data_IF_449953872993
#
_entry.id   IF_449953872993
#
_cell.length_a   1.000
_cell.length_b   1.000
_cell.length_c   1.000
_cell.angle_alpha   90.00
_cell.angle_beta   90.00
_cell.angle_gamma   90.00
#
_symmetry.space_group_name_H-M   'P 1'
#
loop_
_entity.id
_entity.type
_entity.pdbx_description
1 polymer ?
#
# COMPACT_ATOMS: atom_id res chain seq x y z
N UNK A 1 55.90 46.38 46.09
CA UNK A 1 54.38 47.66 46.46
C UNK A 1 53.02 46.62 45.91
N UNK A 2 53.03 46.40 47.49
CA UNK A 2 52.68 47.09 48.51
C UNK A 2 51.08 47.70 48.64
N UNK A 3 50.03 47.51 48.68
CA UNK A 3 49.58 47.08 50.26
C UNK A 3 48.24 47.08 50.26
N UNK A 4 47.43 46.56 51.09
CA UNK A 4 46.08 47.04 51.82
C UNK A 4 45.09 46.02 51.41
N UNK A 5 43.94 45.58 52.49
CA UNK A 5 44.51 45.17 53.79
C UNK A 5 43.33 44.45 54.17
N UNK A 6 43.34 43.55 54.52
CA UNK A 6 42.73 42.78 55.68
C UNK A 6 42.50 42.92 56.82
N UNK A 7 41.16 43.13 57.49
CA UNK A 7 40.52 42.72 58.81
C UNK A 7 38.88 42.42 58.65
N UNK A 8 38.63 42.21 59.47
CA UNK A 8 38.40 41.81 60.99
C UNK A 8 38.00 40.04 61.40
N UNK A 9 38.21 39.51 62.48
CA UNK A 9 37.81 38.71 62.70
C UNK A 9 36.86 38.73 64.04
N UNK A 10 36.12 37.37 64.03
CA UNK A 10 35.85 37.22 65.32
C UNK A 10 34.47 37.88 66.32
N UNK A 11 33.70 37.39 66.55
CA UNK A 11 32.82 36.42 67.85
C UNK A 11 31.40 36.10 67.42
N UNK A 12 31.37 34.71 67.84
CA UNK A 12 30.20 34.12 68.86
C UNK A 12 29.45 34.62 69.07
N UNK A 13 27.98 33.39 69.26
CA UNK A 13 27.35 33.17 70.59
C UNK A 13 25.62 33.81 70.11
N UNK A 14 24.81 32.71 69.75
CA UNK A 14 23.54 32.33 70.71
C UNK A 14 22.44 32.90 70.85
N UNK A 15 21.22 32.42 70.94
CA UNK A 15 19.93 32.53 71.54
C UNK A 15 19.05 33.34 70.76
N UNK A 16 18.06 33.00 70.13
CA UNK A 16 16.53 32.90 70.12
C UNK A 16 15.78 33.51 69.04
N UNK A 17 14.97 31.90 68.95
CA UNK A 17 13.65 32.01 68.67
C UNK A 17 12.74 33.27 67.75
N UNK A 18 12.23 32.91 67.13
CA UNK A 18 11.05 33.17 66.51
C UNK A 18 10.63 33.17 64.65
N UNK A 19 9.37 32.48 64.55
CA UNK A 19 9.01 32.01 63.15
C UNK A 19 9.07 30.71 62.37
N UNK A 20 8.56 29.94 62.52
CA UNK A 20 7.74 28.40 62.02
C UNK A 20 6.72 28.65 60.82
N UNK A 21 7.46 28.00 59.93
CA UNK A 21 6.26 27.73 58.53
C UNK A 21 5.13 26.70 58.97
N UNK A 22 3.77 27.07 58.63
CA UNK A 22 2.90 26.13 59.14
C UNK A 22 2.40 25.14 58.52
N UNK A 23 2.51 23.89 58.93
CA UNK A 23 2.54 22.47 58.36
C UNK A 23 0.77 22.44 58.44
N UNK A 24 0.73 22.06 57.31
CA UNK A 24 -1.13 21.22 57.19
C UNK A 24 -1.43 19.79 57.74
N UNK A 25 -2.04 19.65 58.28
CA UNK A 25 -2.54 18.63 58.91
C UNK A 25 -3.16 17.94 58.22
N UNK A 26 -2.95 16.61 57.37
CA UNK A 26 -3.23 16.01 56.75
C UNK A 26 -3.92 14.79 57.48
N UNK A 27 -5.07 14.56 57.95
CA UNK A 27 -5.37 13.13 58.37
C UNK A 27 -4.45 12.26 58.64
N UNK A 28 -4.50 11.68 59.50
CA UNK A 28 -4.11 10.28 60.10
C UNK A 28 -5.22 9.57 59.49
N UNK A 29 -5.44 8.62 58.26
CA UNK A 29 -5.78 7.29 57.96
C UNK A 29 -5.60 6.19 59.14
N UNK A 30 -6.26 5.20 59.58
CA UNK A 30 -5.88 4.58 60.63
C UNK A 30 -5.52 3.36 59.89
N UNK A 31 -4.11 3.17 60.18
CA UNK A 31 -3.63 1.94 59.71
C UNK A 31 -4.10 0.75 60.77
N UNK A 32 -3.88 -0.55 59.69
CA UNK A 32 -4.11 -1.33 60.01
C UNK A 32 -3.30 -2.08 61.20
N UNK A 33 -4.16 -2.99 62.22
CA UNK A 33 -2.98 -3.23 63.60
C UNK A 33 -2.12 -4.71 62.61
N UNK A 34 -0.40 -4.54 63.23
CA UNK A 34 -0.03 -5.97 62.57
C UNK A 34 -0.17 -7.41 62.77
N UNK A 35 -1.46 -7.25 63.52
CA UNK A 35 -2.21 -8.74 63.81
C UNK A 35 -3.06 -8.61 62.25
N UNK A 36 -4.08 -7.85 62.12
CA UNK A 36 -5.08 -7.95 60.62
C UNK A 36 -4.18 -8.32 59.63
N UNK A 37 -2.34 -7.94 59.40
CA UNK A 37 -2.14 -8.24 57.88
C UNK A 37 -1.45 -10.06 57.87
N UNK A 38 -1.08 -10.15 59.32
CA UNK A 38 -0.45 -11.40 59.28
C UNK A 38 -1.91 -12.73 59.23
N UNK A 39 -2.88 -12.27 58.90
CA UNK A 39 -4.47 -13.20 58.76
C UNK A 39 -4.18 -13.55 57.69
N UNK A 40 -3.53 -12.39 56.12
CA UNK A 40 -3.91 -12.47 54.75
C UNK A 40 -3.10 -12.99 53.90
N UNK A 41 -2.06 -13.36 54.33
CA UNK A 41 -0.84 -13.74 53.04
C UNK A 41 -0.10 -14.89 53.86
N UNK A 42 0.05 -16.36 53.23
CA UNK A 42 0.89 -16.90 53.58
C UNK A 42 2.40 -16.60 53.43
N UNK A 43 3.12 -16.81 54.80
CA UNK A 43 4.32 -16.26 54.71
C UNK A 43 5.40 -17.13 53.98
N UNK A 44 5.46 -16.00 52.23
CA UNK A 44 6.45 -16.70 51.50
C UNK A 44 7.64 -15.46 51.69
N UNK A 45 9.26 -16.24 51.62
CA UNK A 45 10.37 -15.44 51.96
C UNK A 45 10.43 -14.55 50.97
N UNK A 46 9.49 -14.47 49.70
CA UNK A 46 9.17 -13.12 48.83
C UNK A 46 8.04 -12.02 49.47
N UNK A 47 7.29 -12.25 50.22
CA UNK A 47 6.57 -11.40 51.00
C UNK A 47 7.47 -10.75 51.85
N UNK A 48 7.95 -11.18 52.52
CA UNK A 48 8.81 -11.05 53.80
C UNK A 48 9.75 -10.18 53.00
N UNK A 49 10.65 -10.27 52.12
CA UNK A 49 11.38 -9.59 51.61
C UNK A 49 10.87 -8.38 51.00
N UNK A 50 9.55 -8.34 50.32
CA UNK A 50 9.10 -7.08 49.64
C UNK A 50 8.62 -5.95 51.34
N UNK A 51 7.98 -6.65 51.99
CA UNK A 51 7.87 -5.93 53.91
C UNK A 51 8.49 -5.46 53.75
N UNK A 52 9.91 -5.90 54.15
CA UNK A 52 11.08 -5.84 54.69
C UNK A 52 11.81 -4.64 53.63
N UNK A 53 11.61 -4.58 52.47
CA UNK A 53 12.03 -3.61 51.46
C UNK A 53 11.60 -2.67 51.57
N UNK A 54 10.39 -2.88 51.63
CA UNK A 54 9.29 -0.91 51.61
C UNK A 54 9.99 -0.64 53.18
N UNK A 55 9.89 -1.53 54.32
CA UNK A 55 10.36 -0.37 55.77
C UNK A 55 12.02 0.07 55.03
N UNK A 56 12.88 -0.63 54.79
CA UNK A 56 14.06 -0.15 54.78
C UNK A 56 14.80 0.76 53.31
N UNK A 57 13.80 1.26 52.40
CA UNK A 57 14.15 1.71 51.47
C UNK A 57 14.81 0.77 50.28
N UNK A 58 14.80 -0.66 50.52
CA UNK A 58 15.30 -1.16 49.12
C UNK A 58 14.45 -1.89 48.65
N UNK A 59 14.71 -1.40 46.73
CA UNK A 59 13.87 -2.22 46.26
C UNK A 59 13.83 -3.84 45.86
N UNK A 60 12.61 -4.58 45.67
CA UNK A 60 12.74 -5.75 46.43
C UNK A 60 13.58 -6.18 45.14
N UNK A 61 14.89 -7.26 45.02
CA UNK A 61 15.43 -7.13 43.89
C UNK A 61 14.37 -8.98 43.09
N UNK A 62 14.37 -7.85 42.04
CA UNK A 62 13.69 -8.55 40.71
C UNK A 62 14.49 -9.59 40.17
N UNK A 63 13.85 -11.39 40.38
CA UNK A 63 14.78 -12.16 39.66
C UNK A 63 14.65 -11.98 38.12
N UNK A 64 15.72 -11.90 37.82
CA UNK A 64 15.83 -11.16 36.28
C UNK A 64 16.06 -12.50 35.03
N UNK A 65 15.00 -12.15 34.08
CA UNK A 65 14.96 -13.50 33.27
C UNK A 65 16.12 -14.22 32.93
N UNK A 66 17.60 -14.00 32.73
CA UNK A 66 18.54 -14.21 32.39
C UNK A 66 18.31 -15.69 33.07
N UNK A 67 18.29 -15.58 34.70
CA UNK A 67 18.18 -16.46 35.46
C UNK A 67 16.81 -17.69 35.28
N UNK A 68 16.21 -17.34 35.24
CA UNK A 68 14.88 -18.18 35.05
C UNK A 68 15.05 -19.07 33.36
N UNK A 69 15.60 -18.38 32.79
CA UNK A 69 16.23 -18.93 31.40
C UNK A 69 17.11 -20.27 31.85
N UNK A 70 17.95 -19.92 32.53
CA UNK A 70 18.98 -20.65 32.90
C UNK A 70 18.15 -22.12 33.72
N UNK A 71 17.47 -21.49 34.03
CA UNK A 71 16.55 -22.73 35.69
C UNK A 71 15.48 -23.69 34.33
N UNK A 72 15.04 -23.09 33.24
CA UNK A 72 14.72 -23.93 32.71
C UNK A 72 15.82 -24.45 31.02
N UNK A 73 16.96 -24.20 30.83
CA UNK A 73 17.77 -24.14 30.33
C UNK A 73 18.61 -25.93 31.50
N UNK A 74 18.52 -26.11 32.73
CA UNK A 74 19.28 -26.62 33.05
C UNK A 74 18.44 -28.08 33.17
N UNK A 75 18.86 -29.45 32.86
CA UNK A 75 18.27 -30.34 32.30
C UNK A 75 17.88 -31.17 33.90
N UNK A 76 18.57 -30.77 34.58
CA UNK A 76 18.57 -31.76 36.38
C UNK A 76 17.30 -31.36 36.96
N UNK A 77 16.12 -30.75 36.75
CA UNK A 77 15.45 -31.02 36.77
C UNK A 77 14.15 -31.40 36.34
N UNK A 78 12.66 -32.08 36.71
CA UNK A 78 11.86 -31.77 35.57
C UNK A 78 11.20 -30.65 35.19
N UNK A 79 10.54 -30.13 34.21
CA UNK A 79 9.75 -29.35 33.67
C UNK A 79 9.47 -28.62 34.48
N UNK A 80 7.71 -28.87 35.45
CA UNK A 80 6.75 -29.44 36.34
C UNK A 80 7.30 -28.94 37.35
N UNK A 81 8.63 -29.43 37.92
CA UNK A 81 9.12 -28.67 39.57
C UNK A 81 10.00 -27.53 39.17
N UNK A 82 10.25 -27.09 37.63
CA UNK A 82 10.44 -25.77 37.41
C UNK A 82 9.62 -24.70 37.58
N UNK A 83 8.49 -24.84 37.13
CA UNK A 83 7.40 -24.29 36.99
C UNK A 83 6.67 -24.12 38.17
N UNK A 84 6.64 -24.89 38.90
CA UNK A 84 6.45 -24.75 40.56
C UNK A 84 7.09 -23.98 41.34
N UNK A 85 8.34 -23.99 41.11
CA UNK A 85 9.56 -23.44 42.14
C UNK A 85 9.44 -22.22 41.41
N UNK A 86 9.25 -21.53 40.63
CA UNK A 86 9.35 -20.20 40.18
C UNK A 86 8.29 -19.79 41.05
N UNK A 87 6.72 -20.19 41.42
CA UNK A 87 6.02 -19.81 42.09
C UNK A 87 6.50 -19.70 43.85
N UNK A 88 7.46 -20.27 44.21
CA UNK A 88 8.21 -19.93 45.12
C UNK A 88 9.04 -19.44 45.95
N UNK A 89 9.86 -19.00 44.94
CA UNK A 89 10.91 -17.83 44.19
C UNK A 89 10.39 -16.31 44.24
N UNK A 90 9.04 -16.48 43.90
CA UNK A 90 8.06 -14.93 43.88
C UNK A 90 8.17 -14.29 42.23
N UNK A 91 8.78 -15.14 41.54
CA UNK A 91 8.67 -14.68 40.27
C UNK A 91 7.27 -14.56 39.23
N UNK A 92 7.63 -12.80 39.33
CA UNK A 92 5.67 -12.43 39.06
C UNK A 92 5.95 -12.16 37.48
N UNK A 93 6.81 -12.27 36.82
CA UNK A 93 6.60 -11.87 35.47
C UNK A 93 7.65 -13.04 34.39
N UNK A 94 7.80 -13.35 33.65
CA UNK A 94 8.75 -14.62 32.20
C UNK A 94 8.40 -13.84 31.37
N UNK A 95 10.04 -13.06 30.92
CA UNK A 95 10.68 -12.73 30.01
C UNK A 95 10.78 -13.62 28.74
N UNK A 96 10.83 -12.89 27.63
CA UNK A 96 11.56 -13.70 26.44
C UNK A 96 12.57 -14.61 26.22
N UNK A 97 13.31 -14.53 26.85
CA UNK A 97 14.46 -15.68 26.92
C UNK A 97 14.27 -16.63 27.72
N UNK A 98 13.74 -16.66 29.29
CA UNK A 98 12.42 -17.86 29.94
C UNK A 98 12.08 -18.74 29.35
N UNK A 99 10.96 -17.55 28.20
CA UNK A 99 9.82 -18.30 27.91
C UNK A 99 10.42 -19.54 26.49
N UNK A 100 11.26 -18.72 25.65
CA UNK A 100 12.27 -19.76 24.94
C UNK A 100 12.68 -20.88 25.02
N UNK A 101 13.51 -20.70 26.26
CA UNK A 101 13.92 -21.97 26.88
C UNK A 101 13.23 -22.97 27.36
N UNK A 102 11.92 -22.46 27.95
CA UNK A 102 10.51 -23.30 28.29
C UNK A 102 9.66 -23.50 27.30
N UNK A 103 9.89 -23.02 26.17
CA UNK A 103 9.28 -24.25 24.59
C UNK A 103 10.69 -24.63 24.44
N UNK A 104 11.65 -24.80 24.25
CA UNK A 104 12.70 -25.81 23.69
C UNK A 104 12.91 -26.81 24.64
N UNK A 105 12.31 -26.73 26.54
CA UNK A 105 12.44 -27.77 26.92
C UNK A 105 10.93 -28.63 27.05
N UNK A 106 9.70 -27.88 26.65
CA UNK A 106 8.49 -28.95 26.27
C UNK A 106 8.39 -29.43 25.17
N UNK A 107 9.56 -29.61 24.32
CA UNK A 107 9.42 -30.46 23.09
C UNK A 107 8.48 -30.25 22.23
N UNK A 108 7.12 -29.75 22.23
CA UNK A 108 6.00 -29.65 21.71
C UNK A 108 4.68 -28.36 21.87
N UNK A 109 4.44 -28.33 20.93
CA UNK A 109 3.00 -27.29 21.04
C UNK A 109 2.19 -27.65 22.20
N UNK A 110 1.81 -28.69 22.90
CA UNK A 110 0.76 -29.20 23.56
C UNK A 110 1.17 -29.31 25.04
N UNK A 111 2.62 -29.76 25.11
CA UNK A 111 3.14 -29.48 26.32
C UNK A 111 3.14 -27.84 26.60
N UNK A 112 3.51 -27.33 26.34
CA UNK A 112 4.17 -25.84 25.89
C UNK A 112 3.00 -25.30 26.49
N UNK A 113 1.37 -25.43 25.45
CA UNK A 113 0.63 -24.62 25.83
C UNK A 113 -0.12 -25.32 27.51
N UNK A 114 -0.04 -26.49 27.80
CA UNK A 114 -0.52 -26.71 29.33
C UNK A 114 0.58 -26.42 30.17
N UNK A 115 2.06 -25.89 30.29
CA UNK A 115 2.57 -25.63 30.68
C UNK A 115 2.40 -23.40 31.00
N UNK A 116 2.16 -23.40 29.54
CA UNK A 116 1.52 -21.90 29.86
C UNK A 116 0.18 -21.74 31.12
N UNK A 117 -0.43 -22.63 31.12
CA UNK A 117 -2.01 -22.90 31.89
C UNK A 117 -1.50 -22.69 33.25
N UNK A 118 -0.81 -23.76 33.61
CA UNK A 118 0.67 -23.63 35.06
C UNK A 118 0.49 -22.59 35.70
N UNK A 119 1.43 -21.85 34.36
CA UNK A 119 2.14 -20.72 34.83
C UNK A 119 0.78 -19.40 35.25
N UNK A 120 -0.47 -19.73 34.42
CA UNK A 120 -1.24 -18.51 34.68
C UNK A 120 -1.86 -19.30 36.41
N UNK A 121 -2.10 -20.17 36.11
CA UNK A 121 -2.87 -20.75 37.21
C UNK A 121 -2.31 -20.01 38.73
N UNK A 122 -0.74 -20.05 38.16
CA UNK A 122 0.10 -19.80 39.80
C UNK A 122 -0.14 -18.30 39.71
N UNK A 123 -0.44 -17.12 38.74
CA UNK A 123 -0.62 -16.14 38.95
C UNK A 123 0.61 -15.23 38.28
N UNK A 124 1.90 -16.18 37.77
CA UNK A 124 2.94 -15.85 36.88
C UNK A 124 2.58 -15.12 35.25
N UNK A 125 2.45 -13.80 35.29
CA UNK A 125 2.48 -13.57 33.69
C UNK A 125 3.62 -13.87 32.89
N UNK A 126 3.53 -13.57 31.77
CA UNK A 126 4.13 -13.74 30.74
C UNK A 126 4.36 -12.11 29.96
N UNK A 127 5.59 -11.70 30.01
CA UNK A 127 5.95 -10.59 29.02
C UNK A 127 5.53 -10.25 27.67
N UNK A 128 4.88 -9.20 27.62
CA UNK A 128 4.33 -8.63 26.31
C UNK A 128 5.70 -8.42 25.33
N UNK A 129 6.63 -8.72 25.18
CA UNK A 129 7.54 -8.47 24.23
C UNK A 129 6.93 -8.94 22.97
N UNK A 130 7.60 -9.30 21.86
CA UNK A 130 6.94 -9.64 20.61
C UNK A 130 7.18 -10.45 20.14
N UNK A 131 8.58 -11.24 20.51
CA UNK A 131 8.59 -12.69 20.58
C UNK A 131 8.10 -13.19 21.54
N UNK A 132 7.25 -13.08 22.61
CA UNK A 132 6.23 -13.61 23.77
C UNK A 132 5.06 -13.86 22.90
N UNK A 133 4.55 -13.16 22.61
CA UNK A 133 3.04 -12.58 21.74
C UNK A 133 3.49 -13.68 20.31
N UNK A 134 4.46 -13.60 19.88
CA UNK A 134 4.74 -14.44 18.14
C UNK A 134 4.60 -16.10 18.96
N UNK A 135 5.68 -16.92 20.09
CA UNK A 135 5.54 -17.91 20.51
C UNK A 135 4.29 -18.50 21.04
N UNK A 136 3.03 -17.66 21.21
CA UNK A 136 2.20 -17.97 21.96
C UNK A 136 1.27 -18.10 20.69
N UNK A 137 0.63 -17.22 19.89
CA UNK A 137 0.19 -17.23 18.61
C UNK A 137 0.34 -18.76 18.33
N UNK A 138 2.05 -18.87 18.10
CA UNK A 138 2.08 -20.20 16.95
C UNK A 138 1.74 -21.41 17.31
N UNK A 139 1.98 -21.53 18.40
CA UNK A 139 1.17 -22.63 19.67
C UNK A 139 -0.26 -22.52 19.73
N UNK A 140 -0.76 -21.56 19.56
CA UNK A 140 -2.55 -21.87 19.65
C UNK A 140 -2.68 -21.95 18.39
N UNK A 141 -2.28 -21.26 17.17
CA UNK A 141 -2.65 -21.98 15.89
C UNK A 141 -2.50 -23.21 15.48
N UNK A 142 -1.45 -23.94 15.97
CA UNK A 142 -1.33 -25.13 15.91
C UNK A 142 -0.63 -25.20 14.49
N UNK A 143 1.00 -24.53 14.36
CA UNK A 143 1.82 -24.94 13.40
C UNK A 143 3.10 -25.50 13.90
N UNK A 144 3.17 -26.52 14.39
CA UNK A 144 4.21 -27.08 14.76
C UNK A 144 5.49 -26.52 14.05
N UNK A 145 5.71 -27.00 12.52
CA UNK A 145 6.79 -26.31 11.61
C UNK A 145 7.21 -24.95 12.08
N UNK A 146 6.49 -24.06 12.16
CA UNK A 146 6.75 -22.43 12.13
C UNK A 146 7.01 -22.51 14.00
N UNK A 147 6.33 -22.54 14.67
CA UNK A 147 6.83 -23.03 16.06
C UNK A 147 8.34 -23.47 16.45
N UNK A 148 8.98 -24.54 15.79
CA UNK A 148 9.64 -25.47 16.36
C UNK A 148 10.98 -24.39 15.27
N UNK A 149 10.85 -23.58 13.77
CA UNK A 149 11.65 -22.97 13.13
C UNK A 149 11.81 -21.75 14.07
N UNK A 150 10.90 -20.93 14.02
CA UNK A 150 10.99 -20.10 15.49
C UNK A 150 12.22 -20.39 16.64
N UNK A 151 11.85 -21.58 17.26
CA UNK A 151 12.98 -22.27 18.45
C UNK A 151 14.25 -22.11 17.47
N UNK A 152 14.17 -23.26 16.30
CA UNK A 152 15.71 -23.19 15.77
C UNK A 152 16.39 -21.94 15.38
N UNK A 153 15.93 -20.80 15.39
CA UNK A 153 16.46 -19.44 14.97
C UNK A 153 17.42 -18.89 15.95
N UNK A 154 18.77 -18.68 15.33
CA UNK A 154 19.75 -18.15 16.44
C UNK A 154 19.01 -16.50 16.50
N UNK A 155 18.24 -15.58 16.18
CA UNK A 155 18.41 -14.36 16.07
C UNK A 155 17.89 -13.74 18.20
N UNK A 156 18.33 -13.56 18.41
CA UNK A 156 18.16 -13.49 19.65
C UNK A 156 16.93 -12.35 19.77
N UNK A 157 15.80 -12.94 20.98
CA UNK A 157 14.19 -12.62 21.50
C UNK A 157 14.20 -10.75 21.01
N UNK A 158 15.09 -9.92 21.73
CA UNK A 158 14.83 -8.84 21.49
C UNK A 158 15.13 -7.93 20.21
N UNK A 159 15.63 -8.99 19.38
CA UNK A 159 15.70 -8.11 17.71
C UNK A 159 14.83 -8.20 17.27
N UNK A 160 13.80 -9.11 17.55
CA UNK A 160 12.21 -8.77 16.89
C UNK A 160 11.63 -7.95 17.27
N UNK A 161 11.76 -6.95 17.63
CA UNK A 161 11.37 -5.82 17.92
C UNK A 161 12.20 -4.33 17.08
N UNK A 162 13.32 -5.06 16.47
CA UNK A 162 13.98 -4.24 15.54
C UNK A 162 13.49 -4.53 13.80
N UNK A 163 13.34 -3.26 13.49
CA UNK A 163 12.36 -3.34 12.21
C UNK A 163 13.04 -3.18 11.37
N UNK A 164 14.33 -2.95 11.38
CA UNK A 164 15.31 -2.75 10.06
C UNK A 164 16.11 -4.37 10.20
N UNK A 165 16.15 -4.87 11.25
CA UNK A 165 16.88 -6.41 11.60
C UNK A 165 15.61 -7.06 10.14
N UNK A 166 14.65 -7.27 11.07
CA UNK A 166 13.11 -8.02 10.61
C UNK A 166 13.40 -7.73 9.02
N UNK A 167 13.02 -6.47 8.17
CA UNK A 167 12.73 -6.19 6.98
C UNK A 167 14.31 -7.02 6.43
N UNK A 168 15.64 -6.60 6.63
CA UNK A 168 16.38 -7.49 6.16
C UNK A 168 16.63 -8.99 6.03
N UNK A 169 16.01 -9.57 7.30
CA UNK A 169 15.69 -11.04 7.42
C UNK A 169 15.04 -11.70 6.39
N UNK A 170 13.67 -10.98 6.37
CA UNK A 170 12.72 -11.00 5.30
C UNK A 170 13.06 -11.38 4.05
N UNK A 171 13.96 -10.48 3.47
CA UNK A 171 14.60 -10.35 2.45
C UNK A 171 15.50 -11.50 1.88
N UNK A 172 15.94 -11.87 3.47
CA UNK A 172 17.40 -12.97 3.25
C UNK A 172 16.46 -14.19 2.78
N UNK A 173 15.57 -14.76 3.87
CA UNK A 173 14.36 -15.96 3.94
C UNK A 173 13.94 -16.10 2.61
N UNK A 174 13.45 -14.83 1.88
CA UNK A 174 12.88 -14.94 0.72
C UNK A 174 13.53 -15.64 -0.16
N UNK A 175 14.58 -14.92 -0.26
CA UNK A 175 15.96 -15.00 -1.03
C UNK A 175 16.56 -16.69 -1.26
N UNK A 176 16.30 -17.43 -0.36
CA UNK A 176 16.96 -18.63 0.26
C UNK A 176 15.15 -19.58 0.14
N UNK A 177 14.53 -19.15 -0.20
CA UNK A 177 12.95 -20.01 -0.04
C UNK A 177 12.86 -20.55 1.19
N UNK A 178 13.29 -19.81 2.72
CA UNK A 178 12.45 -20.65 3.79
C UNK A 178 11.31 -19.94 4.37
N UNK A 179 10.69 -20.85 3.90
CA UNK A 179 8.92 -20.66 3.92
C UNK A 179 8.60 -20.60 5.69
N UNK A 180 9.02 -21.41 6.19
CA UNK A 180 8.69 -21.25 7.58
C UNK A 180 9.26 -19.95 8.41
N UNK A 181 10.43 -19.59 8.31
CA UNK A 181 10.82 -18.52 8.36
C UNK A 181 9.72 -17.11 8.02
N UNK A 182 10.15 -16.85 6.47
CA UNK A 182 8.59 -15.93 5.93
C UNK A 182 7.60 -15.93 6.40
N UNK A 183 6.77 -16.98 6.87
CA UNK A 183 5.73 -17.06 7.68
C UNK A 183 5.73 -16.70 9.43
N UNK A 184 7.31 -16.77 9.91
CA UNK A 184 7.34 -16.20 11.17
C UNK A 184 7.57 -14.83 11.12
N UNK A 185 8.55 -14.43 10.49
CA UNK A 185 8.48 -12.76 10.25
C UNK A 185 7.26 -12.33 9.89
N UNK A 186 6.55 -12.55 9.02
CA UNK A 186 5.27 -12.05 8.48
C UNK A 186 4.19 -11.81 9.35
N UNK A 187 4.20 -13.10 10.51
CA UNK A 187 3.40 -12.92 11.59
C UNK A 187 3.78 -12.40 12.51
N UNK A 188 5.12 -12.43 12.63
CA UNK A 188 5.90 -10.82 14.05
C UNK A 188 5.60 -9.97 13.47
N UNK A 189 5.72 -9.46 11.98
CA UNK A 189 5.42 -8.09 11.30
C UNK A 189 3.57 -7.48 11.84
N UNK A 190 3.24 -8.57 11.48
CA UNK A 190 1.84 -8.96 11.79
C UNK A 190 1.62 -8.38 13.13
N UNK A 191 2.18 -8.70 14.58
CA UNK A 191 1.92 -8.71 15.81
C UNK A 191 2.40 -7.21 16.31
N UNK A 192 3.92 -6.54 15.41
CA UNK A 192 4.22 -5.55 15.85
C UNK A 192 3.31 -4.64 15.22
N UNK A 193 2.56 -4.15 14.55
CA UNK A 193 1.70 -3.29 13.91
C UNK A 193 1.50 -3.30 12.40
N UNK A 194 0.41 -2.39 12.41
CA UNK A 194 -0.20 -2.28 10.83
C UNK A 194 0.70 -1.86 9.71
N UNK A 195 1.81 -0.67 10.14
CA UNK A 195 2.72 -0.34 9.39
C UNK A 195 3.72 -1.54 8.94
N UNK A 196 4.40 -2.18 9.73
CA UNK A 196 4.71 -3.48 9.96
C UNK A 196 4.84 -4.26 8.89
N UNK A 197 3.27 -4.91 8.78
CA UNK A 197 2.46 -6.11 8.28
C UNK A 197 2.61 -5.31 6.46
N UNK A 198 2.72 -4.02 6.33
CA UNK A 198 2.14 -3.43 5.33
C UNK A 198 3.16 -4.12 4.20
N UNK A 199 4.46 -3.40 5.24
CA UNK A 199 6.12 -3.53 4.31
C UNK A 199 6.62 -4.47 4.53
N UNK A 200 5.94 -5.61 5.43
CA UNK A 200 6.19 -6.90 5.18
C UNK A 200 5.19 -7.53 3.76
N UNK A 201 4.05 -7.30 3.73
CA UNK A 201 3.46 -7.62 2.60
C UNK A 201 4.19 -7.24 1.19
N UNK A 202 4.30 -5.92 0.98
CA UNK A 202 4.61 -5.47 0.10
C UNK A 202 6.45 -6.28 -0.25
N UNK A 203 6.90 -6.69 0.49
CA UNK A 203 8.06 -7.32 0.21
C UNK A 203 7.73 -8.30 -0.23
N UNK A 204 7.36 -9.18 0.20
CA UNK A 204 6.90 -10.68 -0.36
C UNK A 204 6.32 -10.44 -2.13
N UNK A 205 5.27 -9.17 -2.00
CA UNK A 205 4.68 -8.91 -3.24
C UNK A 205 5.74 -8.78 -4.01
N UNK A 206 6.63 -8.23 -3.90
CA UNK A 206 8.06 -7.95 -4.91
C UNK A 206 8.56 -8.92 -4.80
N UNK A 207 8.89 -9.48 -4.48
CA UNK A 207 9.65 -10.94 -4.15
C UNK A 207 9.31 -12.40 -5.43
N UNK A 208 7.85 -12.15 -5.27
CA UNK A 208 6.98 -13.00 -6.36
C UNK A 208 6.96 -12.25 -7.74
N UNK A 209 6.96 -11.07 -8.06
CA UNK A 209 7.01 -10.20 -9.01
C UNK A 209 8.39 -10.69 -9.40
N UNK A 210 9.10 -10.60 -9.15
CA UNK A 210 10.93 -11.02 -9.74
C UNK A 210 10.97 -12.24 -9.88
N UNK A 211 10.40 -12.95 -9.31
CA UNK A 211 10.76 -14.48 -9.42
C UNK A 211 9.74 -14.93 -10.60
N UNK A 212 8.64 -14.27 -10.80
CA UNK A 212 7.90 -14.60 -12.15
C UNK A 212 6.86 -15.66 -11.41
N UNK A 213 6.86 -15.62 -9.96
CA UNK A 213 5.79 -16.86 -9.73
C UNK A 213 3.96 -16.03 -9.63
N UNK A 214 3.43 -15.90 -10.75
CA UNK A 214 2.56 -15.35 -11.09
C UNK A 214 0.99 -15.78 -10.20
N UNK A 215 1.40 -16.65 -9.50
CA UNK A 215 0.01 -17.64 -8.73
C UNK A 215 0.25 -17.31 -7.77
N UNK A 216 1.81 -16.97 -7.16
CA UNK A 216 1.52 -16.57 -5.63
C UNK A 216 1.32 -14.76 -5.84
N UNK A 217 1.73 -14.30 -6.59
CA UNK A 217 1.58 -13.00 -7.03
C UNK A 217 -0.06 -12.55 -6.92
N UNK A 218 -0.67 -13.39 -7.80
CA UNK A 218 -2.63 -12.92 -7.47
C UNK A 218 -2.86 -13.40 -6.13
N UNK A 219 -2.55 -14.42 -5.68
CA UNK A 219 -3.01 -15.22 -4.38
C UNK A 219 -2.71 -14.00 -2.58
N UNK A 220 -0.86 -13.55 -2.79
CA UNK A 220 -1.00 -12.17 -2.22
C UNK A 220 -1.35 -10.67 -2.77
N UNK A 221 -1.67 -10.46 -3.77
CA UNK A 221 -2.56 -9.46 -4.30
C UNK A 221 -4.26 -9.63 -3.42
N UNK A 222 -4.73 -10.45 -3.78
CA UNK A 222 -5.78 -10.88 -2.96
C UNK A 222 -5.76 -10.81 -1.31
N UNK A 223 -5.08 -11.22 -1.25
CA UNK A 223 -4.90 -11.40 0.27
C UNK A 223 -4.47 -9.68 0.79
N UNK A 224 -3.68 -9.02 0.33
CA UNK A 224 -3.52 -8.08 0.25
C UNK A 224 -5.09 -6.90 0.58
N UNK A 225 -5.48 -7.21 -0.58
CA UNK A 225 -6.78 -6.48 -0.60
C UNK A 225 -7.88 -6.65 0.31
N UNK A 226 -7.89 -8.19 0.48
CA UNK A 226 -8.83 -8.42 1.96
C UNK A 226 -8.72 -8.04 2.93
N UNK A 227 -7.26 -8.18 3.35
CA UNK A 227 -6.77 -7.13 4.19
C UNK A 227 -6.63 -5.86 4.79
N UNK A 228 -7.01 -4.80 3.33
CA UNK A 228 -7.01 -3.42 3.20
C UNK A 228 -4.79 -3.15 3.83
N UNK A 229 -4.20 -3.83 3.11
CA UNK A 229 -2.79 -3.58 3.15
C UNK A 229 -2.55 -2.16 2.20
N UNK A 230 -1.64 -1.31 2.14
CA UNK A 230 -1.38 -0.31 1.86
C UNK A 230 -0.12 -0.95 0.54
N UNK A 231 -0.45 -0.56 -0.34
CA UNK A 231 0.62 -0.68 -1.45
C UNK A 231 1.73 0.29 -1.34
N UNK A 232 2.92 0.44 -1.14
CA UNK A 232 3.89 1.20 -1.99
C UNK A 232 4.21 1.30 -3.10
N UNK A 233 4.68 2.96 -3.68
CA UNK A 233 4.98 3.11 -4.88
C UNK A 233 5.73 2.55 -5.25
N UNK A 234 6.78 1.80 -4.80
CA UNK A 234 7.95 0.79 -5.02
C UNK A 234 6.85 -0.38 -5.56
N UNK A 235 6.46 -1.07 -4.75
CA UNK A 235 5.58 -2.15 -5.18
C UNK A 235 5.08 -2.00 -6.68
N UNK A 236 4.32 -0.99 -6.85
CA UNK A 236 3.86 -0.62 -8.53
C UNK A 236 4.79 -0.72 -9.29
N UNK A 237 5.92 0.09 -9.13
CA UNK A 237 6.92 0.20 -9.67
C UNK A 237 7.59 -1.39 -10.12
N UNK A 238 7.76 -2.26 -9.42
CA UNK A 238 7.84 -3.29 -9.79
C UNK A 238 6.94 -4.20 -11.09
N UNK A 239 5.45 -4.10 -9.93
CA UNK A 239 4.50 -4.75 -11.05
C UNK A 239 4.66 -3.95 -12.48
N UNK A 240 4.91 -2.28 -12.68
CA UNK A 240 4.83 -2.33 -13.91
C UNK A 240 6.38 -2.41 -14.74
N UNK A 241 7.86 -3.11 -14.21
CA UNK A 241 8.67 -3.60 -14.75
C UNK A 241 8.37 -4.97 -15.16
N UNK A 242 7.64 -6.03 -14.04
CA UNK A 242 7.79 -7.10 -14.23
C UNK A 242 6.49 -7.50 -14.93
N UNK A 243 5.51 -7.06 -14.36
CA UNK A 243 4.46 -7.40 -15.09
C UNK A 243 3.69 -7.44 -16.66
N UNK A 244 4.57 -5.57 -16.87
CA UNK A 244 4.47 -4.81 -18.49
C UNK A 244 5.18 -5.39 -19.13
N UNK A 245 5.18 -5.34 -20.70
CA UNK A 245 6.22 -5.42 -21.37
C UNK A 245 6.67 -4.20 -21.74
N UNK A 246 7.80 -4.19 -22.11
CA UNK A 246 8.69 -2.59 -22.05
C UNK A 246 7.93 -2.18 -23.32
N UNK A 247 7.62 -0.78 -23.69
CA UNK A 247 7.23 -0.18 -24.66
C UNK A 247 8.19 1.17 -25.07
N UNK A 248 8.49 0.81 -26.17
CA UNK A 248 9.62 2.02 -26.86
C UNK A 248 9.04 3.02 -27.45
N UNK A 249 9.64 4.34 -26.79
CA UNK A 249 8.63 5.49 -27.56
C UNK A 249 7.70 5.08 -29.03
N UNK A 250 6.58 5.64 -29.29
CA UNK A 250 6.05 5.82 -30.78
C UNK A 250 6.24 4.51 -30.86
N UNK A 251 5.98 3.11 -30.13
CA UNK A 251 5.82 1.79 -30.87
C UNK A 251 5.00 1.47 -29.39
N UNK A 252 4.09 0.56 -30.34
CA UNK A 252 3.74 -0.83 -29.57
C UNK A 252 4.12 -1.72 -28.59
N UNK A 253 3.72 -1.63 -27.39
CA UNK A 253 4.37 -2.88 -26.83
C UNK A 253 4.79 -4.23 -27.22
N UNK A 254 6.34 -4.53 -27.20
CA UNK A 254 6.39 -5.62 -27.93
C UNK A 254 5.79 -6.92 -26.86
N UNK A 255 5.18 -7.36 -27.52
CA UNK A 255 4.90 -8.60 -26.93
C UNK A 255 5.68 -10.05 -27.28
N UNK A 256 6.31 -10.07 -28.21
CA UNK A 256 7.64 -10.62 -28.22
C UNK A 256 8.79 -10.93 -27.27
N UNK A 257 8.79 -9.86 -26.32
CA UNK A 257 9.47 -10.01 -25.47
C UNK A 257 9.34 -10.78 -24.21
N UNK A 258 8.19 -11.38 -24.38
CA UNK A 258 7.94 -12.23 -23.20
C UNK A 258 8.29 -14.20 -23.74
N UNK A 259 8.97 -14.71 -22.72
CA UNK A 259 8.67 -16.10 -23.18
C UNK A 259 7.26 -16.94 -22.78
N UNK A 260 6.71 -18.11 -23.67
CA UNK A 260 5.58 -18.29 -23.23
C UNK A 260 5.33 -18.40 -21.80
N UNK A 261 6.36 -19.20 -21.16
CA UNK A 261 6.56 -19.52 -19.66
C UNK A 261 6.58 -18.42 -18.91
N UNK A 262 6.92 -17.31 -19.49
CA UNK A 262 7.36 -16.14 -18.28
C UNK A 262 6.00 -15.20 -18.16
N UNK A 263 5.30 -15.30 -18.77
CA UNK A 263 3.29 -14.52 -19.32
C UNK A 263 2.77 -14.99 -18.39
N UNK A 264 2.12 -13.67 -17.10
CA UNK A 264 1.14 -13.64 -16.23
C UNK A 264 0.38 -14.42 -17.21
N UNK A 265 -0.58 -15.44 -15.95
CA UNK A 265 -1.25 -16.16 -17.17
C UNK A 265 -3.04 -15.08 -16.95
N UNK A 266 -2.85 -14.38 -16.13
CA UNK A 266 -3.76 -13.25 -16.19
C UNK A 266 -3.58 -11.65 -17.23
N UNK A 267 -4.70 -10.66 -17.40
CA UNK A 267 -4.62 -9.48 -18.20
C UNK A 267 -3.66 -8.69 -16.91
N UNK A 268 -2.01 -8.47 -17.47
CA UNK A 268 -1.28 -8.00 -16.16
C UNK A 268 -1.99 -5.99 -16.66
N UNK A 269 -2.00 -5.33 -17.94
CA UNK A 269 -2.58 -4.65 -18.27
C UNK A 269 -3.52 -3.89 -17.17
N UNK A 270 -4.52 -4.88 -17.03
CA UNK A 270 -5.60 -4.48 -15.87
C UNK A 270 -4.91 -4.38 -14.30
N UNK A 271 -4.28 -5.68 -14.56
CA UNK A 271 -4.08 -5.90 -12.58
C UNK A 271 -3.42 -4.75 -12.03
N UNK A 272 -2.03 -4.07 -13.18
CA UNK A 272 -1.23 -3.29 -12.67
C UNK A 272 -2.16 -1.89 -12.69
N UNK A 273 -3.35 -1.81 -13.39
CA UNK A 273 -3.84 -0.39 -13.47
C UNK A 273 -4.75 -0.46 -12.45
N UNK A 274 -5.41 -2.06 -11.62
CA UNK A 274 -6.27 -1.80 -10.34
C UNK A 274 -5.40 -1.78 -9.94
N UNK A 275 -4.20 -2.04 -9.28
CA UNK A 275 -3.00 -1.90 -8.60
C UNK A 275 -2.89 -0.19 -8.35
N UNK A 276 -2.94 0.83 -9.01
CA UNK A 276 -2.63 1.83 -9.14
C UNK A 276 -3.80 2.76 -8.80
N UNK A 277 -4.79 2.23 -9.44
CA UNK A 277 -6.12 3.04 -8.67
C UNK A 277 -6.23 2.64 -7.30
N UNK A 278 -6.40 1.22 -6.94
CA UNK A 278 -6.11 0.99 -5.19
C UNK A 278 -4.89 2.08 -4.43
N UNK A 279 -3.62 2.10 -5.09
CA UNK A 279 -2.44 2.99 -4.18
C UNK A 279 -3.14 4.28 -4.22
N UNK A 280 -3.68 4.92 -5.18
CA UNK A 280 -4.12 6.12 -5.02
C UNK A 280 -5.66 6.20 -4.39
N UNK A 281 -6.56 5.12 -4.34
CA UNK A 281 -7.76 5.51 -3.15
C UNK A 281 -6.98 5.51 -2.06
N UNK A 282 -6.23 4.48 -1.62
CA UNK A 282 -5.20 4.88 -0.18
C UNK A 282 -4.24 5.64 0.23
N UNK A 283 -4.25 6.90 -0.86
CA UNK A 283 -3.73 8.03 -0.12
C UNK A 283 -1.94 8.77 -1.31
N UNK A 284 -2.05 7.36 -1.93
CA UNK A 284 -0.93 7.61 -2.87
C UNK A 284 -0.86 8.53 -4.27
N UNK A 285 0.29 9.61 -3.66
CA UNK A 285 -0.04 10.33 -5.12
C UNK A 285 0.51 9.55 -6.55
N UNK A 286 -0.19 9.27 -7.60
CA UNK A 286 0.08 8.66 -8.81
C UNK A 286 0.57 9.80 -8.98
N UNK A 287 1.49 9.84 -10.35
CA UNK A 287 2.54 10.71 -11.11
C UNK A 287 1.32 10.87 -12.32
N UNK A 288 0.72 11.90 -13.13
CA UNK A 288 0.31 12.31 -13.68
C UNK A 288 0.44 10.96 -15.82
N UNK A 289 2.37 11.04 -15.88
CA UNK A 289 2.78 10.65 -16.77
C UNK A 289 2.04 9.33 -16.78
N UNK A 290 2.14 8.40 -15.31
CA UNK A 290 1.91 7.07 -15.01
C UNK A 290 0.30 6.80 -16.20
N UNK A 291 -0.37 7.72 -15.95
CA UNK A 291 -1.61 7.29 -16.23
C UNK A 291 -2.15 7.60 -17.77
N UNK A 292 -1.26 8.69 -18.38
CA UNK A 292 -1.50 9.02 -19.63
C UNK A 292 -0.40 7.38 -20.09
N UNK A 293 0.39 6.83 -19.50
CA UNK A 293 1.15 5.70 -20.32
C UNK A 293 0.34 4.69 -20.07
N UNK A 294 -0.77 4.46 -18.98
CA UNK A 294 -1.96 3.11 -19.06
C UNK A 294 -3.11 3.66 -19.65
N UNK A 295 -3.66 4.69 -20.50
CA UNK A 295 -4.42 5.23 -21.11
C UNK A 295 -3.46 4.68 -22.83
N UNK A 296 -2.73 5.26 -22.81
CA UNK A 296 -1.93 4.56 -24.34
C UNK A 296 -1.81 3.05 -24.21
N UNK A 297 -1.53 2.16 -23.59
CA UNK A 297 -1.42 0.95 -23.39
C UNK A 297 -2.66 0.47 -23.60
N UNK A 298 -3.62 0.61 -22.87
CA UNK A 298 -5.30 0.46 -23.36
C UNK A 298 -5.62 0.70 -24.79
N UNK A 299 -5.24 1.95 -25.13
CA UNK A 299 -6.04 2.48 -26.68
C UNK A 299 -4.73 1.94 -27.79
N UNK A 300 -3.64 1.40 -27.70
CA UNK A 300 -3.11 1.11 -28.73
C UNK A 300 -3.56 -0.60 -28.58
N UNK A 301 -4.08 -1.44 -27.74
CA UNK A 301 -4.71 -2.81 -27.43
C UNK A 301 -6.33 -2.32 -27.90
N UNK A 302 -6.62 -1.99 -29.20
CA UNK A 302 -7.99 -1.85 -29.55
C UNK A 302 -8.90 -2.69 -28.78
N UNK A 303 -8.82 -3.76 -28.79
CA UNK A 303 -9.96 -4.41 -28.27
C UNK A 303 -10.63 -4.05 -26.96
N UNK A 304 -9.60 -3.41 -25.74
CA UNK A 304 -10.17 -3.31 -24.78
C UNK A 304 -10.44 -1.82 -24.24
N UNK A 305 -11.39 -1.24 -25.61
CA UNK A 305 -11.98 -0.11 -25.60
C UNK A 305 -12.96 0.12 -24.48
N UNK A 306 -13.89 -0.86 -23.92
CA UNK A 306 -14.32 -0.39 -22.59
C UNK A 306 -13.62 -0.41 -21.40
N UNK A 307 -12.50 -0.63 -21.31
CA UNK A 307 -11.03 -0.46 -20.01
C UNK A 307 -10.55 0.42 -20.35
N UNK A 308 -10.70 1.08 -21.27
CA UNK A 308 -9.82 2.35 -21.26
C UNK A 308 -10.85 3.57 -21.08
N UNK A 309 -12.23 3.11 -21.33
CA UNK A 309 -13.16 4.47 -21.19
C UNK A 309 -13.30 4.38 -20.01
N UNK A 310 -13.84 3.32 -19.14
CA UNK A 310 -14.17 2.92 -17.72
C UNK A 310 -13.06 3.47 -17.05
N UNK A 311 -11.31 3.74 -17.47
CA UNK A 311 -10.40 4.47 -16.63
C UNK A 311 -10.05 5.62 -17.02
N UNK A 312 -10.51 6.17 -18.26
CA UNK A 312 -10.87 7.34 -18.82
C UNK A 312 -11.12 8.20 -17.81
N UNK A 313 -13.46 7.79 -17.75
CA UNK A 313 -14.22 8.47 -16.63
C UNK A 313 -14.15 8.39 -15.12
N UNK A 314 -12.85 7.48 -14.60
CA UNK A 314 -12.63 7.28 -13.21
C UNK A 314 -11.39 8.26 -12.97
N UNK A 315 -10.38 8.69 -14.19
CA UNK A 315 -9.32 9.67 -13.77
C UNK A 315 -10.62 10.99 -14.47
N UNK A 316 -11.48 10.63 -14.89
CA UNK A 316 -12.73 12.27 -15.07
C UNK A 316 -12.72 12.39 -13.63
N UNK A 317 -13.28 11.31 -12.88
CA UNK A 317 -13.85 11.50 -11.17
C UNK A 317 -13.23 12.18 -10.48
N UNK A 318 -11.99 11.44 -10.48
CA UNK A 318 -10.84 11.50 -9.33
C UNK A 318 -10.02 12.63 -9.50
N UNK A 319 -9.83 13.51 -10.66
CA UNK A 319 -8.85 14.78 -11.18
C UNK A 319 -9.80 16.00 -11.43
N UNK A 320 -10.79 14.92 -12.19
CA UNK A 320 -11.86 17.04 -12.51
C UNK A 320 -12.33 17.20 -11.54
N UNK A 321 -12.27 18.43 -11.37
CA UNK A 321 -12.90 19.69 -10.56
C UNK A 321 -14.53 20.32 -11.27
N UNK A 322 -15.61 20.64 -10.85
CA UNK A 322 -16.39 21.43 -11.12
C UNK A 322 -15.68 22.80 -11.41
N UNK A 323 -15.04 23.39 -10.73
CA UNK A 323 -14.58 24.49 -11.10
C UNK A 323 -13.31 24.55 -12.09
N UNK A 324 -12.85 23.88 -12.69
CA UNK A 324 -11.94 23.60 -13.53
C UNK A 324 -12.05 24.38 -14.68
N UNK A 325 -13.11 24.68 -15.16
CA UNK A 325 -13.51 25.16 -16.46
C UNK A 325 -13.55 26.37 -16.08
N UNK A 326 -13.66 27.54 -14.48
CA UNK A 326 -14.01 28.81 -14.53
C UNK A 326 -12.38 29.28 -14.36
N UNK A 327 -11.71 27.87 -13.98
CA UNK A 327 -9.98 28.08 -13.67
C UNK A 327 -9.20 28.45 -14.90
N UNK A 328 -10.11 27.46 -16.00
CA UNK A 328 -9.19 27.45 -17.40
C UNK A 328 -9.62 28.37 -18.13
N UNK A 329 -11.04 28.89 -17.56
CA UNK A 329 -11.12 30.78 -18.28
C UNK A 329 -9.88 31.75 -17.51
N UNK A 330 -9.95 31.75 -16.27
CA UNK A 330 -8.94 32.49 -15.77
C UNK A 330 -7.29 32.05 -16.62
N UNK A 331 -6.88 30.88 -16.47
CA UNK A 331 -5.62 30.65 -16.94
C UNK A 331 -5.27 31.42 -18.72
N UNK A 332 -6.40 31.49 -19.26
CA UNK A 332 -5.79 32.33 -20.62
C UNK A 332 -5.74 34.00 -20.35
N UNK A 333 -6.04 34.42 -19.06
CA UNK A 333 -5.31 35.56 -18.50
C UNK A 333 -4.28 35.37 -18.12
N UNK A 334 -2.93 34.52 -17.88
CA UNK A 334 -1.73 34.79 -17.73
C UNK A 334 -1.35 34.70 -16.15
N UNK A 335 -1.64 33.70 -15.19
CA UNK A 335 -1.01 33.00 -14.03
C UNK A 335 -0.12 31.86 -13.74
N UNK A 336 0.50 31.71 -13.80
CA UNK A 336 1.42 30.34 -13.81
C UNK A 336 1.04 29.97 -12.65
N UNK A 337 -0.14 28.50 -12.34
CA UNK A 337 -0.36 27.78 -11.16
C UNK A 337 -0.08 26.44 -11.38
N UNK A 338 0.94 25.67 -10.50
CA UNK A 338 1.10 23.91 -10.85
C UNK A 338 0.76 23.61 -11.91
N UNK A 339 0.92 22.87 -12.40
CA UNK A 339 0.71 22.04 -13.58
C UNK A 339 -0.71 21.01 -12.98
N UNK A 340 -1.31 21.02 -13.87
CA UNK A 340 -2.80 20.83 -12.82
C UNK A 340 -2.81 19.03 -13.78
N UNK A 341 -2.75 18.45 -12.89
CA UNK A 341 -2.87 16.50 -13.15
C UNK A 341 -3.97 16.29 -14.29
N UNK A 342 -4.63 16.96 -14.50
CA UNK A 342 -6.01 16.38 -15.34
C UNK A 342 -5.46 16.68 -16.69
N UNK A 343 -4.81 18.11 -16.82
CA UNK A 343 -4.68 18.79 -17.79
C UNK A 343 -3.43 18.33 -18.48
N UNK A 344 -2.49 17.71 -17.65
CA UNK A 344 -1.78 16.56 -18.24
C UNK A 344 -1.81 15.16 -18.62
N UNK A 345 -2.78 14.87 -18.33
CA UNK A 345 -3.28 13.78 -18.43
C UNK A 345 -4.38 13.37 -19.60
N UNK A 346 -4.86 14.87 -19.92
CA UNK A 346 -6.10 14.74 -20.58
C UNK A 346 -5.53 15.97 -21.93
N UNK A 347 -4.30 15.61 -22.25
CA UNK A 347 -3.77 17.13 -23.05
C UNK A 347 -4.18 16.64 -24.61
N UNK A 348 -4.03 17.64 -25.03
CA UNK A 348 -4.42 17.47 -26.76
C UNK A 348 -3.78 16.37 -27.51
N UNK A 349 -2.66 15.92 -27.42
CA UNK A 349 -2.55 14.33 -28.40
C UNK A 349 -3.17 13.24 -27.40
N UNK A 350 -3.46 13.54 -26.42
CA UNK A 350 -4.48 12.26 -25.75
C UNK A 350 -5.86 12.34 -26.21
N UNK A 351 -6.05 13.51 -26.23
CA UNK A 351 -7.34 14.13 -27.23
C UNK A 351 -7.66 13.30 -28.24
N UNK A 352 -6.57 13.61 -29.07
CA UNK A 352 -6.32 12.53 -30.20
C UNK A 352 -6.35 11.61 -30.64
N UNK A 353 -5.42 10.55 -29.32
CA UNK A 353 -5.83 9.89 -29.70
C UNK A 353 -6.78 8.55 -29.02
N UNK A 354 -7.66 9.60 -28.12
CA UNK A 354 -8.64 9.18 -27.79
C UNK A 354 -9.68 8.44 -28.62
N UNK A 355 -9.97 10.07 -29.75
CA UNK A 355 -10.56 9.87 -31.01
C UNK A 355 -10.22 8.86 -31.78
N UNK A 356 -8.79 8.57 -31.91
CA UNK A 356 -8.11 7.85 -33.09
C UNK A 356 -8.32 6.47 -32.75
N UNK A 357 -8.19 5.70 -31.31
CA UNK A 357 -8.31 4.23 -30.65
C UNK A 357 -9.87 3.99 -30.60
N UNK A 358 -10.51 4.85 -30.56
CA UNK A 358 -11.99 4.74 -30.41
C UNK A 358 -12.58 4.03 -31.92
N UNK A 359 -12.06 5.37 -32.92
CA UNK A 359 -12.81 4.84 -34.21
C UNK A 359 -11.67 3.59 -34.66
N UNK A 360 -10.76 3.07 -34.05
CA UNK A 360 -10.18 1.71 -34.56
C UNK A 360 -10.21 0.27 -33.87
N UNK A 361 -10.60 1.05 -32.62
CA UNK A 361 -11.74 -0.30 -32.29
C UNK A 361 -12.93 -0.76 -33.02
N UNK A 362 -13.61 0.13 -33.46
CA UNK A 362 -15.07 0.09 -34.49
C UNK A 362 -14.33 -0.78 -35.87
N UNK A 363 -13.17 -0.13 -36.16
CA UNK A 363 -12.45 -0.42 -37.49
C UNK A 363 -12.31 -2.21 -37.04
N UNK A 364 -11.58 -2.87 -35.91
CA UNK A 364 -11.54 -3.79 -35.78
C UNK A 364 -12.30 -5.07 -35.31
N UNK A 365 -13.68 -4.29 -34.63
CA UNK A 365 -14.87 -5.07 -34.44
C UNK A 365 -16.01 -5.08 -35.78
N UNK A 366 -15.60 -4.64 -36.85
CA UNK A 366 -16.36 -4.88 -38.01
C UNK A 366 -17.51 -4.18 -37.94
N UNK A 367 -17.49 -2.55 -37.19
CA UNK A 367 -18.54 -2.06 -36.46
C UNK A 367 -18.87 -0.44 -37.61
N UNK A 368 -17.64 -0.21 -38.42
CA UNK A 368 -17.94 0.73 -39.60
C UNK A 368 -18.62 0.79 -40.92
N UNK A 369 -20.06 -0.41 -40.59
CA UNK A 369 -21.05 -0.33 -41.31
C UNK A 369 -22.44 -0.06 -41.03
N UNK A 370 -23.30 0.31 -41.20
CA UNK A 370 -25.27 0.81 -41.14
C UNK A 370 -25.13 -0.79 -41.12
N UNK A 371 -26.10 -0.41 -39.15
CA UNK A 371 -26.99 -0.94 -38.68
C UNK A 371 -28.40 -1.15 -39.34
N UNK A 372 -29.07 -2.27 -39.78
CA UNK A 372 -30.44 -2.02 -39.44
C UNK A 372 -30.83 -1.78 -38.52
N UNK A 373 -31.70 -0.63 -38.27
CA UNK A 373 -32.40 -0.31 -37.11
C UNK A 373 -32.99 -2.00 -36.71
N UNK A 374 -32.86 -2.10 -35.66
CA UNK A 374 -34.12 -3.42 -34.89
C UNK A 374 -35.35 -2.29 -34.85
N UNK A 375 -36.15 -1.92 -35.15
CA UNK A 375 -37.39 -2.06 -34.61
C UNK A 375 -38.03 -3.28 -33.81
N UNK A 376 -38.33 -2.44 -32.64
CA UNK A 376 -38.02 -3.34 -31.15
C UNK A 376 -37.46 -3.58 -30.06
N UNK A 377 -37.55 -2.77 -29.48
CA UNK A 377 -36.96 -2.52 -27.64
C UNK A 377 -36.52 -0.90 -27.40
N UNK A 378 -37.61 -0.96 -26.51
CA UNK A 378 -37.32 0.30 -25.91
C UNK A 378 -36.24 0.68 -25.12
N UNK A 379 -34.75 1.01 -25.17
CA UNK A 379 -33.90 1.60 -24.84
C UNK A 379 -33.11 2.19 -25.56
N UNK A 380 -33.39 3.84 -25.58
CA UNK A 380 -32.79 4.82 -26.05
C UNK A 380 -30.97 4.45 -26.06
N UNK A 381 -30.55 3.42 -27.58
CA UNK A 381 -29.36 3.48 -27.49
C UNK A 381 -29.41 3.47 -29.15
N UNK A 382 -29.56 4.67 -29.76
CA UNK A 382 -28.43 4.61 -31.54
C UNK A 382 -27.40 3.52 -31.81
N UNK A 383 -28.37 2.77 -32.35
CA UNK A 383 -27.30 2.10 -33.09
C UNK A 383 -26.16 2.03 -34.29
N UNK A 384 -26.13 3.56 -34.64
CA UNK A 384 -25.60 4.08 -35.57
C UNK A 384 -24.06 4.54 -35.12
N UNK A 385 -23.52 5.06 -33.69
CA UNK A 385 -22.81 5.41 -33.81
C UNK A 385 -21.17 4.66 -32.98
N UNK A 386 -21.43 3.38 -33.05
CA UNK A 386 -19.81 2.95 -33.22
C UNK A 386 -18.76 3.26 -33.35
N UNK A 387 -18.72 4.04 -34.18
CA UNK A 387 -16.89 5.10 -35.07
C UNK A 387 -16.84 5.79 -33.74
N UNK A 388 -18.10 6.69 -33.11
CA UNK A 388 -17.76 7.79 -32.58
C UNK A 388 -17.92 7.57 -30.79
N UNK A 389 -17.42 6.04 -30.62
CA UNK A 389 -16.84 5.84 -29.78
C UNK A 389 -16.57 6.74 -28.29
N UNK A 390 -15.27 7.69 -29.17
CA UNK A 390 -13.83 8.20 -28.63
C UNK A 390 -14.57 9.80 -29.09
N UNK A 391 -15.54 10.18 -29.84
CA UNK A 391 -15.98 11.77 -30.03
C UNK A 391 -17.05 11.82 -28.45
N UNK A 392 -17.89 10.76 -28.05
CA UNK A 392 -18.93 10.46 -27.17
C UNK A 392 -17.79 10.60 -25.76
N UNK A 393 -17.00 9.67 -25.62
CA UNK A 393 -15.94 10.16 -24.33
C UNK A 393 -15.29 11.11 -24.08
N UNK A 394 -15.23 11.56 -25.18
CA UNK A 394 -14.12 13.05 -24.96
C UNK A 394 -15.51 14.29 -24.53
N UNK A 395 -16.85 14.74 -25.14
CA UNK A 395 -18.26 14.70 -25.40
C UNK A 395 -18.36 15.10 -23.36
N UNK A 396 -18.22 13.49 -23.00
CA UNK A 396 -18.75 13.18 -21.55
C UNK A 396 -17.64 13.70 -20.88
N UNK A 397 -16.50 13.29 -20.90
CA UNK A 397 -15.37 14.30 -20.29
C UNK A 397 -14.99 15.43 -20.22
N UNK A 398 -15.97 16.25 -21.34
CA UNK A 398 -15.88 17.65 -20.97
C UNK A 398 -17.05 18.16 -20.48
N UNK A 399 -18.12 17.85 -20.97
CA UNK A 399 -19.25 18.24 -20.04
C UNK A 399 -19.79 17.76 -18.44
N UNK A 400 -19.14 16.55 -18.41
CA UNK A 400 -19.42 15.88 -16.64
C UNK A 400 -18.10 16.40 -15.96
N UNK A 401 -17.18 16.58 -16.44
CA UNK A 401 -15.39 16.66 -15.87
C UNK A 401 -14.96 17.93 -16.18
N UNK A 402 -15.61 18.48 -17.08
CA UNK A 402 -14.76 19.97 -17.37
C UNK A 402 -13.56 19.80 -18.16
N UNK A 403 -13.23 18.58 -18.76
CA UNK A 403 -12.25 18.95 -19.67
C UNK A 403 -12.46 19.93 -20.98
N UNK A 404 -11.23 20.66 -20.56
CA UNK A 404 -11.03 21.83 -21.79
C UNK A 404 -10.88 21.11 -23.22
N UNK A 405 -11.58 20.95 -24.55
CA UNK A 405 -11.28 20.77 -25.51
C UNK A 405 -11.29 20.96 -26.28
N UNK A 406 -10.07 21.10 -27.14
CA UNK A 406 -9.44 21.63 -28.11
C UNK A 406 -9.84 20.85 -29.72
N UNK A 407 -10.98 21.53 -29.71
CA UNK A 407 -11.60 21.41 -31.34
C UNK A 407 -10.63 21.26 -32.10
N UNK A 408 -9.77 22.02 -32.55
CA UNK A 408 -9.00 22.37 -33.81
C UNK A 408 -8.31 21.00 -33.77
N UNK A 409 -7.57 20.52 -32.53
CA UNK A 409 -7.14 19.21 -32.98
C UNK A 409 -7.66 17.73 -32.82
N UNK A 410 -8.98 17.74 -32.16
CA UNK A 410 -9.92 17.14 -32.67
C UNK A 410 -10.21 16.55 -34.13
N UNK A 411 -10.59 17.88 -34.44
CA UNK A 411 -10.98 18.35 -35.91
C UNK A 411 -9.63 17.74 -37.04
N UNK A 412 -8.30 17.51 -36.74
CA UNK A 412 -7.47 17.59 -37.44
C UNK A 412 -7.08 16.23 -37.25
N UNK A 413 -7.31 15.54 -36.14
CA UNK A 413 -7.63 14.22 -36.28
C UNK A 413 -8.72 13.38 -37.18
N UNK A 414 -9.52 13.83 -37.28
CA UNK A 414 -11.13 13.91 -37.89
C UNK A 414 -10.41 13.97 -39.30
N UNK A 415 -10.47 14.43 -40.04
CA UNK A 415 -9.92 15.11 -41.19
C UNK A 415 -8.86 14.25 -41.80
N UNK A 416 -7.87 13.81 -41.01
CA UNK A 416 -6.87 13.08 -41.30
C UNK A 416 -7.35 11.92 -41.08
N UNK A 417 -7.90 11.03 -40.04
CA UNK A 417 -8.71 9.58 -40.78
C UNK A 417 -10.01 9.79 -41.82
N UNK A 418 -10.47 10.70 -42.23
CA UNK A 418 -11.40 11.01 -43.19
C UNK A 418 -10.18 10.31 -44.57
N UNK A 419 -9.47 11.45 -44.52
CA UNK A 419 -8.40 11.37 -45.57
C UNK A 419 -7.64 10.14 -45.66
N UNK A 420 -7.43 9.33 -45.00
CA UNK A 420 -6.80 8.13 -44.66
C UNK A 420 -7.62 6.71 -45.23
N UNK A 421 -8.68 7.26 -44.53
CA UNK A 421 -9.95 6.06 -45.30
C UNK A 421 -10.48 6.53 -47.09
N UNK A 422 -11.02 7.90 -47.10
CA UNK A 422 -11.08 7.63 -48.58
C UNK A 422 -10.11 8.28 -49.48
N UNK A 423 -8.71 8.16 -49.00
CA UNK A 423 -7.55 8.49 -50.39
C UNK A 423 -7.73 7.69 -51.42
N UNK A 424 -7.25 7.85 -52.76
CA UNK A 424 -6.76 7.01 -53.35
C UNK A 424 -5.33 6.34 -53.38
N UNK A 425 -4.48 7.05 -52.67
CA UNK A 425 -3.08 6.38 -52.31
C UNK A 425 -3.15 5.18 -52.14
N UNK A 426 -2.23 4.14 -52.23
CA UNK A 426 -2.21 3.38 -51.57
C UNK A 426 -1.12 2.86 -50.26
N UNK A 427 -1.71 2.60 -49.18
CA UNK A 427 -1.08 2.36 -48.35
C UNK A 427 -0.26 1.08 -47.37
N UNK A 428 0.75 0.75 -47.21
CA UNK A 428 1.51 -0.28 -46.75
C UNK A 428 1.20 -0.87 -45.08
N UNK A 429 0.46 0.22 -44.85
CA UNK A 429 0.23 -0.19 -43.02
C UNK A 429 -0.92 -0.97 -42.90
N UNK A 430 -0.54 -2.18 -42.08
CA UNK A 430 -1.74 -3.19 -42.45
C UNK A 430 -3.24 -3.00 -41.92
N UNK A 431 -2.82 -1.99 -41.09
CA UNK A 431 -3.90 -1.07 -39.49
C UNK A 431 -4.97 -0.69 -41.07
N UNK A 432 -4.23 0.03 -41.96
CA UNK A 432 -4.93 1.16 -42.32
C UNK A 432 -5.50 0.64 -43.60
N UNK A 433 -4.90 -0.30 -44.28
CA UNK A 433 -5.54 -1.63 -45.50
C UNK A 433 -6.89 -1.99 -44.35
N UNK A 434 -6.78 -2.63 -43.39
CA UNK A 434 -7.48 -3.67 -42.42
C UNK A 434 -8.42 -2.41 -42.17
N UNK A 435 -9.12 -1.45 -41.68
CA UNK A 435 -9.85 -0.34 -41.74
C UNK A 435 -10.34 -0.20 -43.19
N UNK A 436 -9.75 0.46 -44.72
CA UNK A 436 -10.14 0.73 -45.73
C UNK A 436 -11.15 -0.35 -46.06
N UNK A 437 -10.97 -1.60 -46.11
CA UNK A 437 -11.56 -3.37 -46.42
C UNK A 437 -12.93 -3.23 -45.90
N UNK A 438 -13.01 -2.86 -44.21
CA UNK A 438 -13.80 -3.02 -43.61
C UNK A 438 -14.97 -1.59 -43.51
N UNK A 439 -14.50 -0.69 -44.17
CA UNK A 439 -15.33 0.36 -43.78
C UNK A 439 -16.57 0.00 -44.91
N UNK A 440 -17.54 0.60 -44.78
CA UNK A 440 -19.12 0.27 -45.31
C UNK A 440 -19.59 1.66 -45.52
N UNK A 441 -19.26 2.91 -44.96
CA UNK A 441 -19.86 4.19 -44.77
C UNK A 441 -19.41 5.35 -45.27
N UNK A 442 -19.69 6.03 -46.13
CA UNK A 442 -19.88 7.00 -46.95
C UNK A 442 -19.19 7.93 -45.92
N UNK A 443 -18.24 9.38 -46.69
CA UNK A 443 -18.15 10.26 -46.25
C UNK A 443 -19.24 11.24 -45.45
N UNK A 444 -20.23 11.13 -46.40
CA UNK A 444 -21.03 12.16 -45.93
C UNK A 444 -22.05 11.64 -44.36
N UNK A 445 -21.89 10.36 -44.14
CA UNK A 445 -22.35 9.61 -42.97
C UNK A 445 -21.72 10.28 -41.81
N UNK A 446 -20.15 9.88 -41.92
CA UNK A 446 -19.28 10.42 -41.15
C UNK A 446 -19.49 11.75 -40.86
N UNK A 447 -19.42 12.91 -41.79
CA UNK A 447 -19.64 14.03 -41.36
C UNK A 447 -21.08 14.39 -40.30
N UNK A 448 -22.18 13.99 -40.96
CA UNK A 448 -23.52 14.00 -40.57
C UNK A 448 -23.44 13.69 -38.58
N UNK A 449 -23.04 12.42 -38.98
CA UNK A 449 -22.57 12.05 -37.72
C UNK A 449 -21.87 12.60 -36.85
N UNK A 450 -20.57 13.14 -37.13
CA UNK A 450 -19.63 13.67 -36.12
C UNK A 450 -20.20 14.78 -35.89
N UNK A 451 -20.94 16.06 -37.02
CA UNK A 451 -21.54 16.75 -36.03
C UNK A 451 -22.59 16.69 -35.44
N UNK A 452 -23.55 15.92 -35.38
CA UNK A 452 -24.41 15.47 -33.91
C UNK A 452 -23.94 15.37 -33.03
N UNK A 453 -23.17 14.80 -32.74
CA UNK A 453 -22.27 14.48 -31.82
C UNK A 453 -21.43 15.72 -31.04
N UNK A 454 -20.79 15.84 -32.16
CA UNK A 454 -19.54 16.89 -31.40
C UNK A 454 -19.55 18.56 -32.08
N UNK A 455 -20.78 19.11 -32.84
CA UNK A 455 -21.02 20.05 -33.42
C UNK A 455 -20.15 20.49 -34.66
N UNK A 456 -20.88 21.49 -34.92
CA UNK A 456 -20.45 21.79 -36.28
C UNK A 456 -19.05 21.96 -36.47
N UNK A 457 -18.42 22.51 -35.68
CA UNK A 457 -17.15 23.41 -35.23
C UNK A 457 -16.06 21.79 -36.21
N UNK A 458 -16.60 20.68 -36.21
CA UNK A 458 -15.86 19.90 -36.42
C UNK A 458 -15.42 19.34 -37.93
N UNK A 459 -16.41 20.38 -38.67
CA UNK A 459 -16.20 20.52 -40.09
C UNK A 459 -16.14 21.69 -40.15
N UNK A 460 -16.52 23.01 -39.97
CA UNK A 460 -16.31 24.36 -40.52
C UNK A 460 -14.65 24.35 -40.39
N UNK A 461 -14.25 25.44 -41.75
CA UNK A 461 -13.32 26.51 -41.47
C UNK A 461 -13.04 27.09 -40.38
N UNK A 462 -11.80 26.77 -39.47
CA UNK A 462 -11.71 27.01 -38.04
C UNK A 462 -10.59 28.62 -38.95
N UNK A 463 -10.52 29.60 -37.84
CA UNK A 463 -9.81 30.78 -38.13
C UNK A 463 -8.35 30.04 -38.03
N UNK A 464 -7.82 30.00 -39.15
CA UNK A 464 -6.10 30.24 -39.07
C UNK A 464 -5.96 31.27 -38.57
N UNK A 465 -4.91 31.32 -37.54
CA UNK A 465 -3.97 32.12 -37.18
C UNK A 465 -3.13 32.48 -38.09
N UNK A 466 -3.26 33.66 -39.16
CA UNK A 466 -2.22 34.35 -40.21
C UNK A 466 -1.61 34.60 -39.33
N UNK A 467 -0.17 33.95 -39.70
CA UNK A 467 1.42 34.20 -40.15
C UNK A 467 1.54 33.98 -41.48
N UNK A 468 1.90 35.49 -42.34
CA UNK A 468 2.10 35.83 -43.34
C UNK A 468 1.81 34.97 -44.64
N UNK A 469 1.00 34.78 -44.43
CA UNK A 469 -0.01 35.00 -46.07
C UNK A 469 0.27 33.75 -47.40
N UNK A 470 0.48 32.39 -46.78
CA UNK A 470 1.28 31.30 -47.29
C UNK A 470 0.12 30.05 -46.69
N UNK A 471 -0.84 29.34 -47.31
CA UNK A 471 -1.17 28.24 -46.58
C UNK A 471 0.07 27.08 -46.57
N UNK A 472 0.93 27.27 -45.54
CA UNK A 472 2.04 25.78 -45.15
C UNK A 472 1.18 24.46 -44.48
N UNK A 473 1.30 23.37 -45.36
CA UNK A 473 0.69 22.13 -44.87
C UNK A 473 1.87 21.45 -44.85
N UNK A 474 2.36 20.98 -43.72
CA UNK A 474 2.97 19.83 -43.38
C UNK A 474 2.08 18.67 -42.58
#
# INVERSE_FOLDING_TARGET
MLDTSTQEYEKTLSSKDESLPKIHKKRLQRFATPAEVAKAMPLSRAAMSELVGEVHGIKPKHISDSFVAKLFATAAFPLDLVVRGLGFLGVQDVGPLALREMALRAGSTDAFIGTLATLKQMKIKVSNALYCRLLRKLAADGQPEMFDALLANDQHPDSFEDDMVQDRLLKAFLHLEQWPMVHVTMMGRALAGHESEHRAWNELLQHYLETGSWHNVEQTWQSMQARKVHITHRTVGFMWRYALPERRKRHRPALSQWHSTDRPHFDALTFVTNAYMYASRHGDSVAPKVWVEMLKRYGMVYRLWPELEKLALWLGERYGTADSWEAIKKRQQGSVLPSDPFSTIFHWQMQQALFVWGFNNAAMMHRLRVRPLKLGGSDGMTPWEDWAQGLKLLKRLSTTYGVGLRTSFIRKAFLLRMKIIFSRRHTDVPVTRLIRRRNRLSFEQYVRQGCEIFGPRLTEPGPQPMRDGVPTIY
#
